data_IF_597907791165
#
_entry.id   IF_597907791165
#
_cell.length_a   1.000
_cell.length_b   1.000
_cell.length_c   1.000
_cell.angle_alpha   90.00
_cell.angle_beta   90.00
_cell.angle_gamma   90.00
#
_symmetry.space_group_name_H-M   'P 1'
#
loop_
_entity.id
_entity.type
_entity.pdbx_description
1 polymer ?
#
# COMPACT_ATOMS: atom_id res chain seq x y z
N UNK A 1 -15.28 22.57 8.28
CA UNK A 1 -14.91 22.22 7.14
C UNK A 1 -14.52 20.89 7.20
N UNK A 2 -15.61 19.43 6.86
CA UNK A 2 -14.66 18.35 7.55
C UNK A 2 -14.05 18.18 6.24
N UNK A 3 -13.28 18.56 6.15
CA UNK A 3 -12.04 17.73 4.99
C UNK A 3 -12.30 16.22 4.38
N UNK A 4 -12.22 16.48 3.26
CA UNK A 4 -13.30 14.81 2.46
C UNK A 4 -11.76 13.80 2.79
N UNK A 5 -12.00 12.77 3.90
CA UNK A 5 -11.09 11.74 3.53
C UNK A 5 -11.31 10.80 2.53
N UNK A 6 -10.15 10.62 2.08
CA UNK A 6 -10.24 9.62 1.39
C UNK A 6 -10.54 8.30 1.88
N UNK A 7 -9.86 8.03 2.60
CA UNK A 7 -10.11 7.04 3.48
C UNK A 7 -10.88 7.22 4.96
N UNK A 8 -12.38 6.59 4.79
CA UNK A 8 -13.42 6.27 5.80
C UNK A 8 -13.71 4.96 5.98
N UNK A 9 -13.37 4.56 7.54
CA UNK A 9 -13.43 3.37 8.28
C UNK A 9 -14.60 3.76 9.28
N UNK A 10 -15.61 2.81 9.05
CA UNK A 10 -16.70 2.69 10.03
C UNK A 10 -16.79 1.61 11.01
N UNK A 11 -16.78 1.65 12.51
CA UNK A 11 -17.03 0.60 13.66
C UNK A 11 -16.23 -1.06 12.62
N UNK A 12 -15.20 -0.67 12.10
CA UNK A 12 -14.36 -1.89 10.99
C UNK A 12 -14.01 -3.15 12.40
N UNK A 13 -14.53 -4.60 11.62
CA UNK A 13 -14.07 -5.44 13.22
C UNK A 13 -13.71 -6.62 11.92
N UNK A 14 -12.84 -7.53 12.35
CA UNK A 14 -12.02 -8.71 11.48
C UNK A 14 -12.08 -9.67 12.64
N UNK A 15 -12.60 -10.81 11.85
CA UNK A 15 -12.79 -12.15 12.57
C UNK A 15 -12.03 -12.93 11.74
N UNK A 16 -11.39 -14.48 12.15
CA UNK A 16 -11.01 -15.49 11.58
C UNK A 16 -11.15 -17.18 12.28
N UNK A 17 -11.99 -17.39 11.84
CA UNK A 17 -12.15 -18.71 11.96
C UNK A 17 -10.75 -19.71 11.80
N UNK A 18 -10.70 -20.52 13.11
CA UNK A 18 -9.56 -21.45 13.15
C UNK A 18 -10.13 -22.28 13.31
N UNK A 19 -10.75 -23.83 12.77
CA UNK A 19 -11.46 -24.29 13.30
C UNK A 19 -12.85 -23.78 13.79
N UNK A 20 -13.04 -24.49 15.27
CA UNK A 20 -14.32 -24.62 15.98
C UNK A 20 -13.27 -22.67 16.67
N UNK A 21 -11.83 -22.45 16.63
CA UNK A 21 -12.17 -20.96 17.39
C UNK A 21 -12.07 -19.84 16.44
N UNK A 22 -12.51 -18.97 16.93
CA UNK A 22 -12.61 -17.32 16.80
C UNK A 22 -11.95 -16.51 17.03
N UNK A 23 -10.69 -15.97 16.12
CA UNK A 23 -9.66 -15.22 16.57
C UNK A 23 -10.13 -13.30 15.99
N UNK A 24 -10.98 -12.62 16.76
CA UNK A 24 -10.68 -11.17 16.89
C UNK A 24 -9.42 -10.77 16.76
N UNK A 25 -9.60 -10.02 15.18
CA UNK A 25 -7.91 -9.44 15.02
C UNK A 25 -8.37 -7.47 14.92
N UNK A 26 -9.69 -7.44 14.50
CA UNK A 26 -9.76 -5.56 14.13
C UNK A 26 -11.49 -5.53 15.38
N UNK A 27 -11.50 -4.61 16.24
CA UNK A 27 -12.45 -4.88 17.03
C UNK A 27 -13.34 -3.16 17.40
N UNK A 28 -14.36 -2.80 16.08
CA UNK A 28 -14.97 -1.91 16.16
C UNK A 28 -14.35 -0.53 15.82
N UNK A 29 -13.28 -0.66 14.73
CA UNK A 29 -12.14 0.36 14.72
C UNK A 29 -13.00 1.55 13.53
N UNK A 30 -12.72 2.74 13.97
CA UNK A 30 -13.11 4.11 13.18
C UNK A 30 -11.74 4.68 12.86
N UNK A 31 -11.93 5.40 11.50
CA UNK A 31 -10.57 6.23 10.87
C UNK A 31 -10.86 6.74 9.75
N UNK A 32 -10.01 8.31 10.00
CA UNK A 32 -10.61 8.95 8.98
C UNK A 32 -9.44 9.48 8.65
N UNK A 33 -8.85 9.10 7.03
CA UNK A 33 -7.51 9.69 6.28
C UNK A 33 -7.96 10.50 5.60
N UNK A 34 -7.54 11.96 5.08
CA UNK A 34 -7.26 12.84 4.69
C UNK A 34 -6.70 12.26 3.18
N UNK A 35 -6.70 13.21 2.00
CA UNK A 35 -6.44 12.85 1.07
C UNK A 35 -4.49 13.28 1.14
N UNK A 36 -3.77 13.12 0.51
CA UNK A 36 -2.55 13.26 0.94
C UNK A 36 -2.22 13.28 2.13
N UNK A 37 -2.75 13.06 2.79
CA UNK A 37 -2.05 12.30 3.95
C UNK A 37 -1.22 11.48 3.79
N UNK A 38 0.23 11.07 4.87
CA UNK A 38 1.14 10.31 5.27
C UNK A 38 0.82 9.36 6.37
N UNK A 39 0.08 8.29 6.39
CA UNK A 39 -0.22 7.86 7.81
C UNK A 39 0.86 6.43 7.99
N UNK A 40 1.70 6.48 9.25
CA UNK A 40 2.56 5.34 10.00
C UNK A 40 1.49 4.50 10.83
N UNK A 41 1.49 3.48 10.52
CA UNK A 41 0.49 2.46 11.36
C UNK A 41 1.29 2.07 12.31
N UNK A 42 1.90 1.62 13.22
CA UNK A 42 2.97 0.93 14.50
C UNK A 42 1.70 0.10 15.44
N UNK A 43 2.91 -0.97 15.59
CA UNK A 43 2.43 -1.95 16.70
C UNK A 43 2.92 -3.06 16.98
N UNK A 44 2.69 -4.00 17.64
CA UNK A 44 3.36 -5.37 17.66
C UNK A 44 2.71 -5.99 16.87
N UNK A 45 3.83 -7.09 16.28
CA UNK A 45 3.54 -7.75 15.84
C UNK A 45 2.21 -8.83 16.16
N UNK A 46 1.36 -9.37 15.16
CA UNK A 46 -0.06 -9.50 15.79
C UNK A 46 -1.20 -8.77 15.84
N UNK A 47 -0.68 -7.31 16.20
CA UNK A 47 -1.99 -6.49 16.87
C UNK A 47 -3.17 -6.35 15.46
N UNK A 48 -2.66 -6.62 14.13
CA UNK A 48 -3.61 -6.17 13.17
C UNK A 48 -3.63 -5.50 12.20
N UNK A 49 -2.45 -4.90 11.92
CA UNK A 49 -1.88 -3.94 11.09
C UNK A 49 -2.21 -4.00 9.82
N UNK A 50 -1.34 -5.17 9.11
CA UNK A 50 -1.74 -6.01 8.16
C UNK A 50 -2.63 -6.63 7.37
N UNK A 51 -3.58 -6.76 8.17
CA UNK A 51 -5.10 -6.96 8.24
C UNK A 51 -5.86 -5.88 8.12
N UNK A 52 -5.65 -4.63 8.50
CA UNK A 52 -6.36 -3.44 8.32
C UNK A 52 -5.63 -3.14 6.94
N UNK A 53 -4.45 -3.17 6.73
CA UNK A 53 -4.24 -2.54 5.18
C UNK A 53 -4.81 -3.59 4.91
N UNK A 54 -5.01 -5.20 4.50
CA UNK A 54 -5.68 -5.73 2.92
C UNK A 54 -7.11 -5.57 3.45
N UNK A 55 -7.82 -4.76 4.42
CA UNK A 55 -9.10 -4.75 4.52
C UNK A 55 -9.13 -3.17 3.32
N UNK A 56 -8.47 -2.22 3.93
CA UNK A 56 -8.31 -0.72 3.02
C UNK A 56 -8.32 -0.77 1.21
N UNK A 57 -6.84 -1.95 1.22
CA UNK A 57 -7.01 -2.36 0.21
C UNK A 57 -7.52 -3.34 -1.11
N UNK A 58 -9.02 -3.48 -0.04
CA UNK A 58 -9.96 -4.72 -0.82
C UNK A 58 -9.16 -6.23 -1.08
N UNK A 59 -8.25 -6.50 -0.79
CA UNK A 59 -7.45 -7.52 -0.39
C UNK A 59 -8.24 -8.76 0.42
N UNK A 60 -8.80 -8.11 1.52
CA UNK A 60 -9.63 -9.22 2.25
C UNK A 60 -11.17 -8.12 2.65
N UNK A 61 -12.11 -9.05 3.29
CA UNK A 61 -13.82 -7.76 3.32
C UNK A 61 -13.68 -7.83 5.18
N UNK A 62 -14.40 -7.02 5.70
CA UNK A 62 -14.22 -6.84 6.91
C UNK A 62 -15.92 -7.94 7.20
N UNK A 63 -15.53 -8.01 8.52
CA UNK A 63 -16.49 -9.30 9.43
C UNK A 63 -17.58 -8.28 9.48
N UNK A 64 -17.52 -6.92 9.97
CA UNK A 64 -18.74 -6.23 10.32
C UNK A 64 -18.00 -4.36 9.75
N UNK A 65 -18.98 -3.32 9.83
CA UNK A 65 -18.12 -1.97 9.62
C UNK A 65 -18.65 -1.68 7.94
N UNK A 66 -17.99 -1.03 7.52
CA UNK A 66 -17.89 0.08 6.22
C UNK A 66 -16.93 0.25 6.43
N UNK A 67 -16.38 0.11 4.68
CA UNK A 67 -15.28 1.01 4.16
C UNK A 67 -15.16 1.81 2.92
N UNK A 68 -15.07 2.92 3.07
CA UNK A 68 -15.52 4.05 1.88
C UNK A 68 -14.16 4.90 1.50
N UNK A 69 -13.77 4.49 0.14
CA UNK A 69 -12.56 5.34 -0.12
C UNK A 69 -12.99 6.11 -1.34
N UNK A 70 -12.31 7.17 -1.42
CA UNK A 70 -13.01 8.16 -2.55
C UNK A 70 -14.50 8.31 -3.10
N UNK A 71 -15.15 8.40 -1.37
CA UNK A 71 -16.60 8.78 -1.75
C UNK A 71 -17.49 7.13 -2.04
N UNK A 72 -16.32 6.29 -2.94
CA UNK A 72 -16.94 4.92 -2.52
C UNK A 72 -17.06 3.96 -1.66
N UNK A 73 -18.13 3.08 -1.67
CA UNK A 73 -18.04 1.84 -0.53
C UNK A 73 -17.54 0.83 -1.36
N UNK A 74 -16.79 0.29 -0.58
CA UNK A 74 -15.77 -0.45 -1.53
C UNK A 74 -16.04 -2.17 -0.70
N UNK A 75 -16.66 -2.24 0.46
CA UNK A 75 -16.52 -3.54 1.18
C UNK A 75 -18.04 -4.68 0.63
N UNK A 76 -19.10 -3.81 0.03
CA UNK A 76 -20.27 -4.22 -1.09
C UNK A 76 -19.85 -4.53 -2.43
N UNK A 77 -18.85 -4.41 -2.74
CA UNK A 77 -18.35 -5.14 -3.93
C UNK A 77 -18.49 -6.32 -4.86
N UNK A 78 -18.65 -6.84 -5.35
CA UNK A 78 -18.70 -8.00 -5.99
C UNK A 78 -16.81 -8.18 -6.20
N UNK A 79 -16.30 -9.33 -6.21
CA UNK A 79 -15.04 -9.59 -6.77
C UNK A 79 -14.29 -8.72 -8.05
N UNK A 80 -15.68 -8.90 -9.01
CA UNK A 80 -14.81 -8.46 -10.32
C UNK A 80 -15.06 -6.99 -10.04
N UNK A 81 -15.83 -6.02 -9.78
CA UNK A 81 -15.87 -5.11 -9.52
C UNK A 81 -14.78 -4.54 -8.57
N UNK A 82 -14.73 -5.38 -7.34
CA UNK A 82 -13.78 -5.02 -6.48
C UNK A 82 -12.51 -4.90 -6.96
N UNK A 83 -12.02 -5.90 -7.88
CA UNK A 83 -10.44 -6.27 -8.79
C UNK A 83 -10.25 -5.24 -9.16
N UNK A 84 -11.38 -4.29 -9.89
CA UNK A 84 -10.70 -3.28 -11.53
C UNK A 84 -11.19 -2.62 -10.32
N UNK A 85 -12.10 -2.01 -9.25
CA UNK A 85 -11.23 -0.94 -8.50
C UNK A 85 -10.04 -0.75 -7.85
N UNK A 86 -9.14 -1.34 -7.42
CA UNK A 86 -8.05 -1.93 -6.68
C UNK A 86 -7.55 -1.62 -7.62
N UNK A 87 -7.38 -2.10 -9.37
CA UNK A 87 -6.31 -1.83 -10.32
C UNK A 87 -6.15 -0.46 -10.85
N UNK A 88 -7.43 0.53 -10.34
CA UNK A 88 -7.51 2.23 -10.47
C UNK A 88 -7.40 2.61 -9.25
N UNK A 89 -7.29 2.38 -8.11
CA UNK A 89 -7.49 2.70 -6.71
C UNK A 89 -6.17 2.97 -6.18
N UNK A 90 -5.75 1.83 -5.98
CA UNK A 90 -5.01 1.15 -4.91
C UNK A 90 -3.54 0.79 -5.63
N UNK A 91 -2.13 1.02 -5.28
CA UNK A 91 -0.99 0.41 -5.39
C UNK A 91 -0.52 0.44 -4.13
N UNK A 92 -0.18 -1.31 -4.12
CA UNK A 92 0.55 -2.10 -2.82
C UNK A 92 2.30 -2.12 -3.03
N UNK A 93 2.95 -1.64 -1.78
CA UNK A 93 4.27 -1.96 -2.20
C UNK A 93 4.15 -3.13 -0.36
N UNK A 94 4.95 -3.83 -1.36
CA UNK A 94 5.22 -5.29 0.46
C UNK A 94 6.68 -5.45 0.58
N UNK A 95 6.97 -5.58 1.83
CA UNK A 95 7.91 -6.00 2.25
C UNK A 95 8.93 -6.95 1.35
N UNK A 96 8.33 -7.77 0.71
CA UNK A 96 8.99 -8.98 0.35
C UNK A 96 9.15 -8.87 -1.32
N UNK A 97 9.12 -7.46 -1.72
CA UNK A 97 8.77 -6.88 -3.06
C UNK A 97 7.86 -7.51 -4.09
N UNK A 98 7.28 -8.91 -3.71
CA UNK A 98 6.52 -9.47 -4.68
C UNK A 98 6.30 -9.27 -6.16
N UNK A 99 7.73 -9.77 -6.59
CA UNK A 99 8.32 -9.37 -8.17
C UNK A 99 7.84 -10.97 -8.81
N UNK A 100 7.16 -11.29 -9.93
CA UNK A 100 7.57 -12.15 -10.81
C UNK A 100 8.79 -12.34 -11.31
N UNK A 101 9.85 -13.22 -10.58
CA UNK A 101 11.03 -13.81 -11.39
C UNK A 101 11.31 -14.43 -12.14
N UNK A 102 10.32 -14.59 -13.13
CA UNK A 102 10.42 -14.50 -14.41
C UNK A 102 10.52 -13.70 -15.29
N UNK A 103 9.98 -12.43 -15.47
CA UNK A 103 9.69 -11.11 -15.59
C UNK A 103 10.60 -10.10 -15.36
N UNK A 104 11.04 -9.64 -16.52
CA UNK A 104 11.83 -8.07 -16.06
C UNK A 104 11.35 -7.03 -15.50
N UNK A 105 12.10 -6.21 -14.96
CA UNK A 105 11.49 -4.83 -14.18
C UNK A 105 10.26 -4.36 -14.82
N UNK A 106 10.88 -3.67 -16.58
CA UNK A 106 9.64 -3.30 -17.23
C UNK A 106 8.17 -4.15 -16.59
N UNK A 107 8.06 -5.51 -17.03
CA UNK A 107 6.99 -6.62 -17.03
C UNK A 107 6.84 -6.77 -15.63
N UNK A 108 7.69 -6.94 -15.06
CA UNK A 108 6.70 -6.58 -13.29
C UNK A 108 5.50 -5.17 -13.44
N UNK A 109 6.32 -3.98 -13.73
CA UNK A 109 5.47 -3.08 -13.74
C UNK A 109 4.62 -2.86 -14.28
N UNK A 110 4.35 -3.74 -15.66
CA UNK A 110 3.29 -3.71 -16.24
C UNK A 110 2.15 -3.87 -16.02
N UNK A 111 2.30 -4.82 -15.26
CA UNK A 111 1.03 -6.20 -14.53
C UNK A 111 0.02 -5.45 -14.02
N UNK A 112 -0.14 -4.37 -13.62
CA UNK A 112 -1.18 -3.66 -13.39
C UNK A 112 -1.92 -3.49 -14.54
N UNK A 113 -1.15 -3.00 -16.09
CA UNK A 113 -2.05 -2.31 -16.50
C UNK A 113 -2.57 -3.03 -17.57
N UNK A 114 -2.36 -4.64 -17.49
CA UNK A 114 -3.00 -5.62 -18.53
C UNK A 114 -4.35 -5.21 -18.00
N UNK A 115 -4.78 -4.81 -17.07
CA UNK A 115 -6.48 -4.55 -16.29
C UNK A 115 -7.29 -3.58 -17.11
N UNK A 116 -6.79 -2.85 -18.01
CA UNK A 116 -6.95 -1.24 -18.63
C UNK A 116 -7.25 -2.09 -19.98
N UNK A 117 -7.67 -0.78 -20.86
CA UNK A 117 -7.71 -0.86 -22.11
C UNK A 117 -6.77 -0.53 -23.10
N UNK A 118 -5.71 -0.31 -22.21
CA UNK A 118 -4.26 0.47 -22.82
C UNK A 118 -3.72 -0.09 -23.77
N UNK A 119 -3.15 -0.01 -24.84
CA UNK A 119 -2.32 -0.76 -25.90
C UNK A 119 -1.12 -1.45 -24.87
N UNK A 120 -0.68 -2.50 -25.89
CA UNK A 120 0.34 -2.79 -25.50
C UNK A 120 1.91 -1.64 -25.56
N UNK A 121 1.82 -0.75 -26.73
CA UNK A 121 2.89 0.51 -26.78
C UNK A 121 2.49 1.67 -25.62
N UNK A 122 1.25 1.67 -25.33
CA UNK A 122 1.34 2.69 -24.22
C UNK A 122 1.13 1.94 -22.53
N UNK A 123 0.98 0.98 -22.54
CA UNK A 123 1.91 0.07 -21.32
C UNK A 123 3.02 0.68 -20.74
N UNK A 124 3.62 -0.09 -22.00
CA UNK A 124 5.15 0.18 -21.66
C UNK A 124 5.62 1.25 -21.83
N UNK A 125 5.21 2.50 -22.35
CA UNK A 125 5.31 3.51 -22.20
C UNK A 125 5.27 4.37 -20.78
N UNK A 126 3.95 3.97 -20.24
CA UNK A 126 3.58 4.38 -18.70
C UNK A 126 4.91 2.90 -17.87
N UNK A 127 5.04 2.14 -18.23
CA UNK A 127 6.15 1.45 -17.11
C UNK A 127 7.34 1.71 -17.27
N UNK A 128 8.40 2.19 -18.61
CA UNK A 128 9.02 3.46 -18.62
C UNK A 128 9.10 4.40 -17.72
N UNK A 129 8.09 4.89 -17.95
CA UNK A 129 7.87 6.51 -16.99
C UNK A 129 7.82 6.27 -15.95
N UNK A 130 7.34 5.08 -15.03
CA UNK A 130 7.36 4.83 -13.66
C UNK A 130 8.42 4.42 -13.09
N UNK A 131 9.52 3.05 -14.06
CA UNK A 131 10.60 3.04 -13.65
C UNK A 131 11.70 4.58 -13.67
N UNK A 132 11.48 5.15 -14.78
CA UNK A 132 12.18 6.79 -14.62
C UNK A 132 12.23 7.53 -13.17
N UNK A 133 10.82 7.44 -13.06
CA UNK A 133 10.40 8.33 -11.58
C UNK A 133 11.44 7.70 -10.15
N UNK A 134 11.71 6.24 -10.56
CA UNK A 134 11.93 5.49 -8.93
C UNK A 134 13.74 5.78 -9.64
N UNK A 135 14.43 5.73 -10.91
CA UNK A 135 15.49 6.10 -11.31
C UNK A 135 16.02 4.43 -11.07
N UNK A 136 15.31 3.68 -11.87
CA UNK A 136 15.51 2.77 -12.80
C UNK A 136 15.54 2.33 -14.13
N UNK A 137 15.84 3.48 -15.22
CA UNK A 137 15.43 3.40 -16.47
C UNK A 137 16.32 2.72 -17.15
N UNK A 138 18.04 2.19 -16.88
CA UNK A 138 18.97 1.80 -17.33
C UNK A 138 18.52 -0.11 -16.95
N UNK A 139 17.68 -0.44 -15.83
CA UNK A 139 17.56 -1.55 -15.30
C UNK A 139 16.44 -2.23 -16.13
N UNK A 140 15.55 -1.12 -16.97
CA UNK A 140 14.23 -2.00 -17.39
C UNK A 140 14.12 -3.39 -17.65
N UNK A 141 15.58 -4.09 -18.27
CA UNK A 141 15.34 -5.38 -18.97
C UNK A 141 15.66 -6.77 -17.63
N UNK A 142 16.26 -5.78 -16.52
CA UNK A 142 16.99 -6.98 -15.77
C UNK A 142 16.07 -7.41 -15.01
N UNK A 143 15.94 -8.81 -14.49
CA UNK A 143 15.00 -9.84 -13.60
C UNK A 143 15.83 -9.12 -12.33
N UNK A 144 14.55 -9.70 -11.27
CA UNK A 144 14.76 -9.37 -9.64
C UNK A 144 16.00 -10.16 -9.35
N UNK A 145 16.57 -11.51 -9.72
CA UNK A 145 17.79 -11.95 -9.47
C UNK A 145 18.89 -11.25 -9.79
N UNK A 146 18.47 -10.09 -11.07
CA UNK A 146 19.66 -9.10 -11.14
C UNK A 146 19.79 -7.75 -10.30
N UNK A 147 18.68 -7.84 -9.44
CA UNK A 147 18.93 -6.14 -9.04
C UNK A 147 18.92 -6.63 -7.62
N UNK A 148 19.79 -5.34 -6.59
CA UNK A 148 19.66 -5.04 -6.03
C UNK A 148 18.46 -5.40 -4.65
N UNK A 149 18.37 -6.11 -3.42
CA UNK A 149 17.12 -5.42 -2.93
C UNK A 149 16.17 -4.21 -2.90
N UNK A 150 17.20 -3.25 -2.77
CA UNK A 150 16.45 -1.49 -3.19
C UNK A 150 16.18 -1.27 -4.29
N UNK A 151 16.49 -2.05 -5.31
CA UNK A 151 16.69 -2.03 -6.82
C UNK A 151 15.35 -2.55 -6.97
N UNK A 152 14.96 -4.19 -6.49
CA UNK A 152 14.04 -4.98 -6.80
C UNK A 152 12.78 -4.11 -5.65
N UNK A 153 12.88 -3.44 -4.45
CA UNK A 153 11.74 -2.63 -4.12
C UNK A 153 11.53 -1.56 -4.34
N UNK A 154 12.36 -0.74 -5.33
CA UNK A 154 12.01 0.38 -6.57
C UNK A 154 10.96 -0.02 -7.37
N UNK A 155 11.37 -0.73 -7.98
CA UNK A 155 10.57 -2.24 -9.16
C UNK A 155 9.37 -1.98 -8.48
N UNK A 156 9.14 -2.75 -7.53
CA UNK A 156 7.51 -2.69 -6.56
C UNK A 156 6.88 -1.29 -6.48
N UNK A 157 7.69 -0.03 -5.97
CA UNK A 157 7.06 1.15 -6.12
C UNK A 157 6.51 1.20 -7.36
N UNK A 158 7.26 1.64 -8.33
CA UNK A 158 6.72 1.63 -10.02
C UNK A 158 5.80 0.46 -10.80
N UNK A 159 5.83 -0.42 -9.68
CA UNK A 159 4.34 -1.45 -10.26
C UNK A 159 3.33 -0.52 -9.33
N UNK A 160 3.31 -0.06 -7.88
CA UNK A 160 2.62 0.34 -7.27
C UNK A 160 2.00 2.08 -7.78
N UNK A 161 2.83 2.73 -8.63
CA UNK A 161 2.31 3.83 -8.89
C UNK A 161 1.82 3.91 -10.15
N UNK A 162 2.10 2.93 -11.42
CA UNK A 162 2.13 2.86 -13.09
C UNK A 162 0.87 3.23 -12.95
N UNK A 163 0.19 2.47 -12.30
CA UNK A 163 -1.75 2.88 -12.89
C UNK A 163 -2.36 4.30 -12.48
N UNK A 164 -1.01 5.14 -11.22
CA UNK A 164 -1.40 6.63 -11.23
C UNK A 164 -2.08 6.58 -9.88
N UNK A 165 -2.62 5.40 -8.91
CA UNK A 165 -3.46 5.21 -7.83
C UNK A 165 -3.00 6.50 -6.69
N UNK A 166 -4.41 6.98 -6.41
CA UNK A 166 -4.69 8.35 -5.08
C UNK A 166 -3.91 7.92 -3.84
N UNK A 167 -4.05 6.07 -3.84
CA UNK A 167 -3.97 5.60 -2.29
C UNK A 167 -2.19 4.88 -2.53
N UNK A 168 -1.62 4.90 -1.70
CA UNK A 168 -0.47 3.89 -1.65
C UNK A 168 -0.71 3.36 -0.14
N UNK A 169 -0.38 1.66 -0.23
CA UNK A 169 -0.58 0.76 0.89
C UNK A 169 1.29 0.17 0.93
N UNK A 170 1.42 0.28 2.11
CA UNK A 170 2.97 -0.11 2.12
C UNK A 170 2.76 -0.48 3.57
N UNK A 171 3.02 -2.09 3.15
CA UNK A 171 3.40 -3.07 4.13
C UNK A 171 4.79 -3.03 4.95
N UNK A 172 5.51 -2.62 5.37
CA UNK A 172 7.10 -3.15 6.13
C UNK A 172 8.12 -2.74 4.63
N UNK A 173 7.80 -1.74 4.03
CA UNK A 173 8.31 -1.41 2.84
C UNK A 173 9.97 -0.98 2.68
N UNK A 174 10.22 -1.17 4.06
CA UNK A 174 12.16 -1.09 4.52
C UNK A 174 12.58 -2.22 5.32
N UNK A 175 11.25 -3.16 5.25
CA UNK A 175 12.11 -4.29 6.36
C UNK A 175 13.45 -5.45 5.76
N UNK A 176 13.08 -5.36 4.84
CA UNK A 176 13.97 -6.43 4.46
C UNK A 176 15.65 -5.45 3.68
N UNK A 177 15.61 -3.96 4.00
CA UNK A 177 16.86 -3.66 3.25
C UNK A 177 17.81 -2.54 4.52
N UNK A 178 18.83 -2.49 3.73
CA UNK A 178 20.09 -1.93 4.77
C UNK A 178 20.00 -0.60 5.13
N UNK A 179 20.20 0.16 5.71
CA UNK A 179 19.75 1.36 6.55
C UNK A 179 19.78 2.45 5.26
N UNK A 180 20.78 2.40 4.62
CA UNK A 180 21.02 3.32 3.11
C UNK A 180 19.84 3.32 1.84
N UNK A 181 19.67 2.07 1.96
CA UNK A 181 18.47 1.50 0.93
C UNK A 181 17.67 1.63 1.47
N UNK A 182 17.16 1.85 2.41
CA UNK A 182 16.07 2.28 3.60
C UNK A 182 15.31 3.31 3.16
N UNK A 183 16.45 4.54 4.07
CA UNK A 183 16.13 5.68 3.40
C UNK A 183 15.84 6.49 2.22
N UNK A 184 16.88 5.79 1.32
CA UNK A 184 16.28 5.76 0.14
C UNK A 184 14.42 5.62 -0.57
N UNK A 185 14.14 4.55 -0.04
CA UNK A 185 12.97 4.11 -0.25
C UNK A 185 12.05 5.03 0.51
N UNK A 186 12.20 5.47 1.76
CA UNK A 186 11.13 6.69 2.39
C UNK A 186 11.79 7.92 1.77
N UNK A 187 12.93 8.03 1.15
CA UNK A 187 12.49 9.58 0.64
C UNK A 187 11.71 9.51 -0.51
N UNK A 188 12.00 8.25 -1.51
CA UNK A 188 10.97 8.21 -2.64
C UNK A 188 9.48 8.39 -2.35
N UNK A 189 9.15 7.65 -1.34
CA UNK A 189 7.89 7.97 -0.64
C UNK A 189 7.59 9.09 -0.20
N UNK A 190 8.46 9.84 0.50
CA UNK A 190 8.06 11.28 0.98
C UNK A 190 7.54 11.99 -0.79
N UNK A 191 8.68 11.95 -1.43
CA UNK A 191 8.59 12.79 -3.05
C UNK A 191 7.56 12.68 -3.18
N UNK A 192 6.64 11.16 -3.53
CA UNK A 192 5.77 10.84 -4.10
C UNK A 192 4.07 11.68 -3.39
N UNK A 193 4.25 11.70 -2.05
CA UNK A 193 3.23 12.52 -0.95
C UNK A 193 3.29 13.84 -1.34
N UNK A 194 4.51 14.60 -0.98
CA UNK A 194 5.14 15.84 -1.04
C UNK A 194 4.94 16.36 -2.35
N UNK A 195 5.15 15.36 -3.76
CA UNK A 195 4.98 16.65 -5.03
C UNK A 195 3.83 16.46 -6.01
N UNK A 196 3.46 14.75 -5.56
CA UNK A 196 2.84 14.25 -6.22
C UNK A 196 1.47 13.56 -5.91
N UNK A 197 0.92 14.31 -4.22
CA UNK A 197 0.26 14.37 -3.39
C UNK A 197 -0.98 12.82 -3.45
N UNK A 198 -0.22 11.84 -3.50
CA UNK A 198 -0.30 10.40 -2.84
C UNK A 198 -0.73 11.08 -1.67
N UNK A 199 -1.59 9.95 -1.39
CA UNK A 199 -2.28 9.13 -0.03
C UNK A 199 -1.20 8.11 0.27
N UNK A 200 -0.45 7.65 1.27
CA UNK A 200 0.08 7.01 1.92
C UNK A 200 -0.08 6.69 3.50
N UNK A 201 -0.21 5.34 3.29
CA UNK A 201 -0.82 4.32 4.42
C UNK A 201 0.78 3.68 4.97
N UNK A 202 1.36 3.66 5.51
CA UNK A 202 2.41 2.60 5.78
C UNK A 202 2.61 1.83 7.09
N UNK A 203 2.51 0.60 6.80
CA UNK A 203 2.29 -0.21 8.07
C UNK A 203 4.19 -0.56 8.42
N UNK A 204 4.74 -0.08 9.42
CA UNK A 204 5.98 -0.18 9.55
C UNK A 204 5.87 -0.67 11.30
N UNK A 205 7.24 -1.63 12.12
CA UNK A 205 7.47 -1.64 13.35
C UNK A 205 8.78 -0.69 13.51
N UNK A 206 9.26 -0.14 12.89
CA UNK A 206 11.07 0.62 12.48
C UNK A 206 10.65 2.57 12.76
N UNK A 207 10.75 2.81 14.28
CA UNK A 207 9.96 4.16 14.45
C UNK A 207 10.61 5.24 13.32
N UNK A 208 11.90 4.83 13.33
CA UNK A 208 12.57 5.53 12.18
C UNK A 208 11.92 5.96 10.74
N UNK A 209 11.36 4.14 10.06
CA UNK A 209 10.36 4.77 9.11
C UNK A 209 9.39 5.51 9.69
N UNK A 210 8.55 5.16 10.80
CA UNK A 210 7.07 6.16 10.78
C UNK A 210 7.50 7.64 10.95
N UNK A 211 9.09 8.13 11.99
CA UNK A 211 8.79 9.30 11.82
C UNK A 211 8.81 9.91 10.11
N UNK A 212 9.37 9.58 9.21
CA UNK A 212 9.07 10.22 8.17
C UNK A 212 7.85 10.26 7.59
N UNK A 213 6.22 10.08 8.30
CA UNK A 213 5.20 10.18 8.06
C UNK A 213 4.42 11.19 8.68
N UNK A 214 3.70 12.26 8.14
CA UNK A 214 2.96 13.40 8.86
C UNK A 214 2.29 12.92 9.99
N UNK A 215 2.05 11.20 10.25
CA UNK A 215 1.30 11.04 11.45
C UNK A 215 1.56 9.87 11.98
N UNK A 216 1.72 9.33 12.69
CA UNK A 216 1.12 8.14 13.87
C UNK A 216 0.27 7.46 14.22
N UNK A 217 -0.27 6.31 14.20
CA UNK A 217 -1.61 5.92 14.99
C UNK A 217 -0.38 4.45 15.29
N UNK A 218 -1.48 3.81 16.53
CA UNK A 218 -0.67 3.48 17.26
C UNK A 218 -2.06 1.98 16.90
N UNK A 219 -1.74 0.62 16.77
CA UNK A 219 -2.95 -0.16 16.46
C UNK A 219 -2.23 -1.42 17.79
N UNK A 220 -3.23 -1.51 18.70
CA UNK A 220 -3.06 -2.80 19.99
C UNK A 220 -3.51 -3.69 20.11
N UNK A 221 -3.94 -4.76 19.89
CA UNK A 221 -5.04 -5.70 20.08
C UNK A 221 -6.02 -5.35 19.75
N UNK A 222 -6.25 -4.95 17.82
CA UNK A 222 -7.33 -4.82 17.50
C UNK A 222 -7.84 -3.22 17.25
N UNK A 223 -7.10 -2.78 18.42
CA UNK A 223 -7.79 -1.06 18.40
C UNK A 223 -7.04 -0.05 18.24
N UNK A 224 -7.59 1.01 18.13
CA UNK A 224 -5.84 2.31 17.77
C UNK A 224 -5.96 2.93 18.98
N UNK A 225 -4.79 3.10 19.52
CA UNK A 225 -4.19 3.82 20.56
C UNK A 225 -3.62 5.54 20.15
N UNK A 226 -4.63 6.02 20.62
CA UNK A 226 -4.09 7.55 20.73
C UNK A 226 -3.08 7.53 21.50
N UNK A 227 -1.60 7.62 20.93
CA UNK A 227 -0.66 8.68 22.00
C UNK A 227 -1.10 9.88 22.41
N UNK A 228 -1.06 9.91 24.08
CA UNK A 228 -1.10 10.79 25.03
C UNK A 228 -0.24 11.93 24.24
N UNK A 229 -0.89 13.14 23.81
CA UNK A 229 0.18 14.12 23.65
C UNK A 229 0.87 14.57 24.70
#
# INVERSE_FOLDING_TARGET
MQEDALVRLRSISKEYRRGSETVQVLQSLDLDIPAGDFLALMGPSGSGKSTLLNLIGGLDRPTGGTVTIAGQRVDNLNDAALTRWRADHVGFVFQMYNLLPVLSAERNVELPLLLTSLSAPERRKRAQAALNLVGLSDRSHHKPRELSGGQEQRVGIARAIVSDPALLLCDEPTGDLDRKSGDEILDLLQALNQQQGKTIIMVTHDPHAAARAKRVLHLEKGVLVREAA
#
